data_IF_275531572254
#
_entry.id   IF_275531572254
#
_cell.length_a   1.000
_cell.length_b   1.000
_cell.length_c   1.000
_cell.angle_alpha   90.00
_cell.angle_beta   90.00
_cell.angle_gamma   90.00
#
_symmetry.space_group_name_H-M   'P 1'
#
loop_
_entity.id
_entity.type
_entity.pdbx_description
1 polymer ?
#
# COMPACT_ATOMS: atom_id res chain seq x y z
N UNK A 1 -21.64 34.82 -10.37
CA UNK A 1 -21.08 33.64 -10.52
C UNK A 1 -20.54 32.60 -11.74
N UNK A 2 -19.61 31.60 -11.60
CA UNK A 2 -19.13 31.11 -13.49
C UNK A 2 -20.19 29.56 -12.71
N UNK A 3 -20.93 29.30 -13.74
CA UNK A 3 -21.83 27.93 -13.86
C UNK A 3 -19.75 26.77 -13.55
N UNK A 4 -20.32 26.25 -12.88
CA UNK A 4 -19.68 25.11 -12.60
C UNK A 4 -20.12 23.92 -13.20
N UNK A 5 -19.24 23.23 -14.37
CA UNK A 5 -20.04 22.19 -14.56
C UNK A 5 -19.24 20.90 -13.99
N UNK A 6 -20.12 19.83 -13.22
CA UNK A 6 -19.86 18.63 -13.09
C UNK A 6 -19.36 17.61 -14.08
N UNK A 7 -18.55 16.64 -14.03
CA UNK A 7 -18.28 15.95 -14.87
C UNK A 7 -18.13 13.85 -14.10
N UNK A 8 -18.91 13.36 -14.67
CA UNK A 8 -19.10 11.72 -14.10
C UNK A 8 -17.63 11.21 -14.74
N UNK A 9 -16.72 10.49 -14.79
CA UNK A 9 -15.23 10.13 -14.78
C UNK A 9 -15.12 8.98 -14.39
N UNK A 10 -14.33 7.77 -14.80
CA UNK A 10 -14.03 6.42 -14.41
C UNK A 10 -12.67 6.65 -13.64
N UNK A 11 -12.68 6.32 -12.73
CA UNK A 11 -11.19 6.56 -11.77
C UNK A 11 -10.35 5.18 -11.89
N UNK A 12 -9.01 5.88 -13.03
CA UNK A 12 -8.00 4.74 -13.77
C UNK A 12 -6.97 5.41 -13.01
N UNK A 13 -6.28 4.51 -11.78
CA UNK A 13 -5.31 4.99 -10.90
C UNK A 13 -4.42 3.30 -11.23
N UNK A 14 -3.05 4.07 -11.90
CA UNK A 14 -1.46 2.97 -11.86
C UNK A 14 -0.56 3.64 -11.07
N UNK A 15 0.12 2.31 -10.56
CA UNK A 15 1.44 2.55 -9.87
C UNK A 15 2.82 2.20 -11.12
N UNK A 16 3.50 3.18 -11.08
CA UNK A 16 4.61 2.71 -11.45
C UNK A 16 5.76 2.02 -11.11
N UNK A 17 6.08 0.61 -11.60
CA UNK A 17 6.64 -0.43 -10.40
C UNK A 17 7.80 -0.64 -11.59
N UNK A 18 8.87 -0.84 -11.08
CA UNK A 18 10.15 -1.13 -12.29
C UNK A 18 9.54 -0.48 -13.60
N UNK A 19 10.02 -1.00 -14.63
CA UNK A 19 9.29 -1.37 -16.03
C UNK A 19 7.57 -1.06 -16.18
N UNK A 20 7.08 -2.17 -15.06
CA UNK A 20 5.47 -2.29 -15.64
C UNK A 20 4.24 -1.16 -15.12
N UNK A 21 3.15 -1.30 -15.12
CA UNK A 21 2.38 -0.28 -14.54
C UNK A 21 1.33 -1.28 -14.12
N UNK A 22 1.13 -1.02 -12.81
CA UNK A 22 0.05 -1.71 -11.80
C UNK A 22 -0.78 -1.16 -11.34
N UNK A 23 -1.98 -2.02 -11.68
CA UNK A 23 -3.51 -1.61 -10.86
C UNK A 23 -3.42 -0.92 -9.31
N UNK A 24 -3.69 0.16 -9.34
CA UNK A 24 -4.12 1.00 -8.00
C UNK A 24 -5.33 -0.34 -6.85
N UNK A 25 -5.38 -1.09 -6.19
CA UNK A 25 -4.22 -0.47 -5.27
C UNK A 25 -3.51 -1.81 -5.52
N UNK A 26 -1.96 -1.39 -4.87
CA UNK A 26 -0.64 -2.34 -5.36
C UNK A 26 -1.29 -4.06 -4.60
N UNK A 27 -1.29 -4.38 -3.37
CA UNK A 27 -1.69 -4.93 -2.31
C UNK A 27 -2.39 -6.04 -3.02
N UNK A 28 -3.59 -5.57 -3.91
CA UNK A 28 -4.48 -6.71 -4.26
C UNK A 28 -3.88 -6.75 -5.93
N UNK A 29 -2.83 -6.30 -6.39
CA UNK A 29 -2.26 -6.77 -8.07
C UNK A 29 -0.98 -7.11 -7.74
N UNK A 30 -0.43 -7.59 -6.82
CA UNK A 30 0.73 -8.26 -6.80
C UNK A 30 0.96 -8.98 -8.14
N UNK A 31 0.14 -10.07 -8.48
CA UNK A 31 -0.12 -10.89 -9.84
C UNK A 31 0.27 -10.40 -11.17
N UNK A 32 0.53 -8.82 -10.78
CA UNK A 32 0.68 -8.14 -12.46
C UNK A 32 2.11 -7.98 -12.17
N UNK A 33 3.46 -8.36 -11.01
CA UNK A 33 4.77 -8.11 -10.92
C UNK A 33 5.51 -9.46 -12.00
N UNK A 34 6.67 -9.11 -11.85
CA UNK A 34 7.31 -10.45 -12.43
C UNK A 34 7.31 -11.24 -11.44
N UNK A 35 7.96 -12.21 -12.08
CA UNK A 35 7.13 -13.80 -11.11
C UNK A 35 8.20 -13.90 -9.87
N UNK A 36 9.62 -13.19 -9.92
CA UNK A 36 10.61 -13.19 -8.35
C UNK A 36 10.03 -12.22 -7.87
N UNK A 37 8.98 -11.16 -7.82
CA UNK A 37 8.51 -10.20 -6.74
C UNK A 37 7.70 -10.26 -6.43
N UNK A 38 6.76 -11.37 -6.98
CA UNK A 38 5.73 -11.51 -6.91
C UNK A 38 5.77 -13.06 -5.77
N UNK A 39 6.35 -13.75 -6.30
CA UNK A 39 6.95 -14.79 -5.17
C UNK A 39 7.37 -14.36 -3.83
N UNK A 40 8.36 -13.17 -3.70
CA UNK A 40 8.87 -13.01 -3.11
C UNK A 40 7.09 -11.75 -2.29
N UNK A 41 6.27 -11.52 -2.52
CA UNK A 41 5.30 -10.89 -2.06
C UNK A 41 4.22 -12.15 -1.63
N UNK A 42 4.12 -12.96 -2.28
CA UNK A 42 3.24 -14.25 -1.81
C UNK A 42 4.14 -14.95 -0.28
N UNK A 43 5.40 -15.01 -0.46
CA UNK A 43 6.20 -15.45 0.90
C UNK A 43 5.64 -14.11 1.94
N UNK A 44 5.76 -13.42 1.61
CA UNK A 44 5.54 -12.10 2.68
C UNK A 44 4.24 -12.56 3.27
N UNK A 45 3.21 -12.68 2.84
CA UNK A 45 1.95 -12.56 2.89
C UNK A 45 1.65 -13.99 3.71
N UNK A 46 2.12 -15.26 3.48
CA UNK A 46 2.29 -16.44 4.39
C UNK A 46 2.95 -16.19 5.80
N UNK A 47 4.20 -15.39 5.43
CA UNK A 47 4.95 -15.38 6.79
C UNK A 47 4.55 -14.36 8.05
N UNK A 48 3.57 -13.88 7.50
CA UNK A 48 2.78 -12.33 8.12
C UNK A 48 2.78 -12.52 9.74
N UNK A 49 2.42 -11.91 10.73
CA UNK A 49 2.08 -12.41 11.68
C UNK A 49 1.22 -10.73 11.91
N UNK A 50 -0.39 -11.55 12.26
CA UNK A 50 -1.33 -10.50 12.37
C UNK A 50 -1.16 -10.23 14.07
N UNK A 51 -1.79 -8.81 14.28
CA UNK A 51 -1.36 -8.45 16.23
C UNK A 51 -2.95 -8.08 15.97
N UNK A 52 -3.16 -8.13 17.57
CA UNK A 52 -4.74 -6.97 17.55
C UNK A 52 -3.94 -4.96 17.64
N UNK A 53 -2.76 -4.75 17.83
CA UNK A 53 -2.33 -3.67 18.34
C UNK A 53 -0.85 -3.44 17.70
N UNK A 54 -0.68 -2.66 16.91
CA UNK A 54 0.76 -1.82 16.21
C UNK A 54 1.36 -0.65 16.90
N UNK A 55 2.53 -0.66 17.15
CA UNK A 55 3.78 0.34 17.85
C UNK A 55 3.62 1.43 17.20
N UNK A 56 3.12 1.29 15.25
CA UNK A 56 3.85 2.11 14.17
C UNK A 56 2.79 1.85 13.29
N UNK A 57 3.14 3.31 11.99
CA UNK A 57 2.44 2.52 10.45
C UNK A 57 2.87 1.50 10.16
N UNK A 58 4.53 1.68 10.35
CA UNK A 58 5.33 0.82 9.44
C UNK A 58 4.89 -1.01 10.40
N UNK A 59 4.45 -0.84 11.59
CA UNK A 59 4.76 -2.35 12.08
C UNK A 59 2.89 -2.96 11.70
N UNK A 60 2.00 -1.56 11.37
CA UNK A 60 0.85 -1.90 11.28
C UNK A 60 0.29 -2.82 9.60
N UNK A 61 1.71 -2.00 8.64
CA UNK A 61 1.34 -2.65 7.25
C UNK A 61 2.07 -3.46 7.20
N UNK A 62 3.10 -4.02 7.96
CA UNK A 62 3.83 -5.36 7.73
C UNK A 62 3.48 -6.24 8.46
N UNK A 63 2.40 -6.30 9.41
CA UNK A 63 1.32 -7.31 10.21
C UNK A 63 0.38 -7.75 9.31
N UNK A 64 -0.50 -6.68 8.16
CA UNK A 64 -1.51 -6.53 7.44
C UNK A 64 -0.89 -7.41 5.89
N UNK A 65 0.01 -6.97 5.31
CA UNK A 65 0.76 -7.00 3.92
C UNK A 65 1.64 -8.02 3.94
N UNK A 66 2.00 -8.03 4.45
CA UNK A 66 3.22 -8.90 4.87
C UNK A 66 4.51 -8.25 4.00
N UNK A 67 5.50 -8.49 4.32
CA UNK A 67 6.97 -7.75 4.51
C UNK A 67 7.43 -7.52 2.73
N UNK A 68 7.26 -8.19 2.05
CA UNK A 68 7.45 -8.27 0.14
C UNK A 68 7.06 -7.17 -0.22
N UNK A 69 5.56 -6.94 0.19
CA UNK A 69 4.64 -5.95 -0.10
C UNK A 69 4.59 -4.60 -0.33
N UNK A 70 5.35 -4.92 1.74
CA UNK A 70 5.67 -3.66 2.62
C UNK A 70 6.86 -2.80 1.77
N UNK A 71 8.03 -3.47 1.70
CA UNK A 71 9.60 -2.85 1.84
C UNK A 71 9.08 -2.65 -0.31
N UNK A 72 8.52 -3.56 -1.06
CA UNK A 72 8.82 -2.73 -2.54
C UNK A 72 7.90 -1.78 -2.71
N UNK A 73 7.10 -1.85 -2.20
CA UNK A 73 5.83 -0.70 -2.78
C UNK A 73 5.48 0.40 -0.81
N UNK A 74 4.57 -0.30 -0.29
CA UNK A 74 3.81 0.68 0.88
C UNK A 74 5.07 1.74 1.59
N UNK A 75 5.97 0.80 1.93
CA UNK A 75 7.29 1.69 2.81
C UNK A 75 7.87 2.99 2.19
N UNK A 76 8.24 2.56 0.62
CA UNK A 76 9.07 3.64 -0.05
C UNK A 76 7.91 4.80 -0.56
N UNK A 77 6.92 4.40 -1.04
CA UNK A 77 5.77 5.70 -1.39
C UNK A 77 5.44 5.76 -0.14
N UNK A 78 5.02 5.62 1.06
CA UNK A 78 4.58 6.41 2.06
C UNK A 78 5.30 7.53 2.90
N UNK A 79 6.94 7.25 2.61
CA UNK A 79 8.04 7.90 3.27
C UNK A 79 7.75 8.79 2.11
N UNK A 80 7.69 8.57 0.86
CA UNK A 80 8.05 9.77 -0.47
C UNK A 80 6.92 11.15 -0.22
N UNK A 81 5.64 10.23 0.19
CA UNK A 81 4.81 11.02 0.51
C UNK A 81 4.41 11.96 1.99
N UNK A 82 5.07 11.43 2.82
CA UNK A 82 5.34 12.17 4.28
C UNK A 82 6.32 12.87 4.22
N UNK A 83 7.53 12.26 3.74
CA UNK A 83 8.78 13.05 4.02
C UNK A 83 9.09 12.42 5.45
N UNK A 84 8.73 11.87 5.71
CA UNK A 84 9.15 10.92 7.42
C UNK A 84 9.10 9.24 7.48
N UNK A 85 9.30 8.87 8.22
CA UNK A 85 9.80 7.37 8.35
C UNK A 85 8.66 7.01 8.99
N UNK A 86 8.14 5.45 8.65
CA UNK A 86 6.76 5.10 8.89
C UNK A 86 6.83 4.76 10.77
N UNK A 87 8.18 4.51 11.23
CA UNK A 87 7.88 4.34 12.67
C UNK A 87 7.43 5.28 13.26
N UNK A 88 7.76 6.56 12.85
CA UNK A 88 7.01 7.65 13.69
C UNK A 88 6.06 8.54 13.70
N UNK A 89 4.95 7.00 13.04
CA UNK A 89 3.50 7.17 12.62
C UNK A 89 2.71 6.77 13.36
N UNK A 90 1.97 7.32 14.03
CA UNK A 90 0.94 6.45 14.35
C UNK A 90 0.13 4.81 13.99
N UNK A 91 0.04 4.09 14.09
CA UNK A 91 -0.61 2.68 13.41
C UNK A 91 -2.01 3.27 13.24
N UNK A 92 -2.15 4.29 13.23
CA UNK A 92 -3.92 4.55 13.27
C UNK A 92 -4.23 6.18 11.96
N UNK A 93 -3.11 6.63 11.72
CA UNK A 93 -2.77 7.59 10.89
C UNK A 93 -3.19 7.30 9.99
N UNK A 94 -3.78 6.24 9.13
CA UNK A 94 -4.39 6.46 7.76
C UNK A 94 -5.71 5.59 7.67
N UNK A 95 -5.84 5.28 8.72
CA UNK A 95 -7.63 4.69 9.00
C UNK A 95 -8.48 4.21 7.85
N UNK A 96 -8.76 6.00 6.97
CA UNK A 96 -9.66 6.06 6.07
C UNK A 96 -8.82 5.58 4.61
N UNK A 97 -7.69 5.43 4.60
CA UNK A 97 -7.17 4.97 3.23
C UNK A 97 -6.59 3.67 3.33
N UNK A 98 -6.65 2.64 4.66
CA UNK A 98 -5.93 1.95 4.68
C UNK A 98 -7.01 0.94 5.71
N UNK A 99 -8.38 0.86 4.96
CA UNK A 99 -9.70 0.18 5.41
C UNK A 99 -9.06 -1.60 6.36
N UNK A 100 -9.33 -1.33 7.26
CA UNK A 100 -8.92 -2.47 8.49
C UNK A 100 -9.94 -3.06 8.80
N UNK A 101 -10.70 -3.58 7.52
CA UNK A 101 -11.65 -5.13 7.53
C UNK A 101 -11.44 -5.25 6.23
N UNK A 102 -10.81 -6.82 6.45
CA UNK A 102 -10.99 -7.69 5.42
C UNK A 102 -12.49 -8.00 5.08
#
# INVERSE_FOLDING_TARGET
MREQKIHDVDKITKIKFKDDYIDFPFQKNIHQLAKDDYIDCLIGLMEKEEREEYASFEDMINGKFGKGICEKFLIPYNEKLYSTNLNELDANAMGRFFHMRM
#
